data_IF_346460299324
#
_entry.id   IF_346460299324
#
_cell.length_a   1.000
_cell.length_b   1.000
_cell.length_c   1.000
_cell.angle_alpha   90.00
_cell.angle_beta   90.00
_cell.angle_gamma   90.00
#
_symmetry.space_group_name_H-M   'P 1'
#
loop_
_entity.id
_entity.type
_entity.pdbx_description
1 polymer ?
#
# COMPACT_ATOMS: atom_id res chain seq x y z
N UNK A 1 16.68 -27.57 6.89
CA UNK A 1 17.79 -26.61 6.00
C UNK A 1 17.32 -25.25 6.52
N UNK A 2 18.30 -24.64 7.31
CA UNK A 2 17.93 -23.00 7.48
C UNK A 2 18.37 -22.45 5.53
N UNK A 3 17.81 -21.28 5.85
CA UNK A 3 18.06 -20.41 4.39
C UNK A 3 19.30 -19.93 3.96
N UNK A 4 20.51 -19.94 5.14
CA UNK A 4 21.94 -19.61 4.90
C UNK A 4 22.58 -20.97 4.32
N UNK A 5 22.35 -22.37 5.11
CA UNK A 5 22.22 -23.57 4.35
C UNK A 5 22.11 -23.55 3.03
N UNK A 6 20.65 -23.78 2.85
CA UNK A 6 20.12 -23.89 1.04
C UNK A 6 21.22 -22.99 -0.02
N UNK A 7 21.30 -21.68 0.79
CA UNK A 7 22.32 -20.96 -0.32
C UNK A 7 23.60 -21.50 -0.24
N UNK A 8 24.39 -21.81 0.97
CA UNK A 8 25.62 -21.80 0.51
C UNK A 8 25.92 -23.19 -0.52
N UNK A 9 24.75 -24.46 0.09
CA UNK A 9 24.73 -25.57 -1.14
C UNK A 9 24.45 -25.38 -2.36
N UNK A 10 23.35 -24.25 -2.64
CA UNK A 10 23.39 -23.68 -4.09
C UNK A 10 24.09 -23.50 -4.56
N UNK A 11 25.30 -22.74 -3.81
CA UNK A 11 26.50 -21.89 -4.76
C UNK A 11 27.54 -22.73 -4.73
N UNK A 12 27.27 -23.68 -3.84
CA UNK A 12 28.92 -24.74 -3.89
C UNK A 12 28.51 -25.81 -4.68
N UNK A 13 27.39 -26.32 -5.24
CA UNK A 13 27.12 -27.50 -6.14
C UNK A 13 27.59 -27.12 -7.67
N UNK A 14 28.11 -28.07 -8.24
CA UNK A 14 28.39 -27.52 -9.76
C UNK A 14 27.46 -28.68 -10.48
N UNK A 15 26.31 -29.31 -9.66
CA UNK A 15 25.51 -29.90 -9.92
C UNK A 15 23.86 -28.94 -10.40
N UNK A 16 23.65 -29.03 -12.00
CA UNK A 16 22.20 -28.29 -12.01
C UNK A 16 21.25 -29.00 -11.75
N UNK A 17 21.18 -30.17 -11.42
CA UNK A 17 19.95 -31.15 -10.58
C UNK A 17 20.00 -30.63 -9.47
N UNK A 18 20.88 -30.72 -8.39
CA UNK A 18 21.16 -30.07 -7.17
C UNK A 18 20.74 -28.44 -7.19
N UNK A 19 21.17 -28.09 -8.01
CA UNK A 19 20.71 -26.43 -7.60
C UNK A 19 19.23 -26.72 -8.22
N UNK A 20 18.41 -27.01 -8.97
CA UNK A 20 17.25 -27.24 -9.51
C UNK A 20 16.36 -27.70 -8.29
N UNK A 21 16.88 -28.72 -7.56
CA UNK A 21 16.21 -29.24 -6.01
C UNK A 21 15.99 -28.40 -5.20
N UNK A 22 17.20 -27.88 -4.89
CA UNK A 22 17.35 -26.80 -3.56
C UNK A 22 16.48 -25.80 -4.57
N UNK A 23 16.37 -25.06 -5.04
CA UNK A 23 15.73 -24.21 -5.16
C UNK A 23 13.98 -24.33 -5.50
N UNK A 24 13.80 -25.28 -6.11
CA UNK A 24 12.08 -26.03 -5.90
C UNK A 24 12.19 -26.34 -4.28
N UNK A 25 12.83 -26.54 -3.00
CA UNK A 25 12.86 -26.70 -2.06
C UNK A 25 12.36 -25.23 -1.21
N UNK A 26 13.03 -24.31 -1.68
CA UNK A 26 13.22 -22.85 -1.13
C UNK A 26 11.38 -22.26 -1.50
N UNK A 27 10.70 -22.49 -3.00
CA UNK A 27 10.07 -22.05 -3.36
C UNK A 27 9.01 -22.30 -2.69
N UNK A 28 8.88 -24.32 -2.93
CA UNK A 28 7.49 -24.81 -2.19
C UNK A 28 7.69 -24.45 -0.98
N UNK A 29 8.53 -24.31 0.23
CA UNK A 29 8.23 -23.70 1.39
C UNK A 29 7.80 -22.51 1.85
N UNK A 30 8.12 -21.31 0.50
CA UNK A 30 7.79 -20.14 -0.04
C UNK A 30 6.50 -20.05 -0.51
N UNK A 31 6.02 -20.99 -1.10
CA UNK A 31 4.29 -21.33 -1.48
C UNK A 31 3.34 -21.57 -0.88
N UNK A 32 4.28 -22.92 -0.38
CA UNK A 32 3.19 -23.71 0.95
C UNK A 32 3.15 -22.85 2.05
N UNK A 33 4.27 -21.95 2.77
CA UNK A 33 3.81 -20.78 3.73
C UNK A 33 2.26 -20.60 4.89
N UNK A 34 1.95 -20.84 5.22
CA UNK A 34 0.52 -20.49 6.29
C UNK A 34 0.76 -18.88 5.94
N UNK A 35 1.12 -17.87 5.69
CA UNK A 35 1.27 -16.79 5.77
C UNK A 35 0.96 -16.45 4.33
N UNK A 36 -0.47 -16.86 3.71
CA UNK A 36 -1.11 -16.76 2.42
C UNK A 36 -1.47 -15.01 2.30
N UNK A 37 -1.37 -14.17 1.16
CA UNK A 37 -2.05 -13.35 0.95
C UNK A 37 -3.91 -12.99 1.36
N UNK A 38 -3.98 -12.60 2.26
CA UNK A 38 -5.69 -12.64 3.03
C UNK A 38 -5.79 -11.29 3.24
N UNK A 39 -7.39 -11.09 2.38
CA UNK A 39 -8.13 -9.64 2.73
C UNK A 39 -9.12 -9.83 4.12
N UNK A 40 -9.35 -8.73 4.96
CA UNK A 40 -10.20 -8.92 5.56
C UNK A 40 -10.86 -7.87 5.93
N UNK A 41 -11.58 -7.66 6.38
CA UNK A 41 -12.67 -6.91 6.88
C UNK A 41 -12.75 -6.11 8.49
N UNK A 42 -12.42 -5.03 8.48
CA UNK A 42 -12.28 -4.31 9.31
C UNK A 42 -13.67 -2.95 9.85
N UNK A 43 -14.02 -2.83 10.41
CA UNK A 43 -14.98 -1.90 10.54
C UNK A 43 -14.65 -0.65 11.68
N UNK A 44 -14.95 0.53 11.51
CA UNK A 44 -14.82 1.50 12.03
C UNK A 44 -16.30 1.57 12.99
N UNK A 45 -17.17 1.10 14.51
CA UNK A 45 -17.63 1.26 15.08
C UNK A 45 -17.96 2.16 16.06
N UNK A 46 -18.84 2.79 16.63
CA UNK A 46 -18.82 3.53 17.60
C UNK A 46 -20.91 3.47 18.23
N UNK A 47 -20.52 3.25 19.45
CA UNK A 47 -22.69 3.41 20.18
C UNK A 47 -22.82 4.40 19.87
N UNK A 48 -24.12 4.80 19.41
CA UNK A 48 -25.25 6.39 19.56
C UNK A 48 -25.94 5.97 21.13
N UNK A 49 -25.52 6.97 22.04
CA UNK A 49 -26.61 7.11 22.67
C UNK A 49 -27.59 8.04 22.98
N UNK A 50 -28.88 7.91 22.82
CA UNK A 50 -29.66 8.40 22.42
C UNK A 50 -29.89 10.07 24.08
N UNK A 51 -29.37 9.30 25.26
CA UNK A 51 -29.51 10.15 26.19
C UNK A 51 -28.19 11.37 26.09
N UNK A 52 -27.15 11.11 25.49
CA UNK A 52 -25.77 11.69 25.55
C UNK A 52 -26.44 12.78 24.09
N UNK A 53 -26.90 12.17 23.34
CA UNK A 53 -27.97 13.42 22.15
C UNK A 53 -29.57 14.07 22.70
N UNK A 54 -29.32 13.89 23.99
CA UNK A 54 -30.36 14.77 24.53
C UNK A 54 -31.56 13.97 23.64
N UNK A 55 -32.06 13.07 23.40
CA UNK A 55 -33.15 12.38 22.58
C UNK A 55 -33.50 13.32 21.08
N UNK A 56 -32.32 13.99 20.66
CA UNK A 56 -32.61 14.51 19.60
C UNK A 56 -32.66 13.55 18.40
N UNK A 57 -33.62 13.37 17.56
CA UNK A 57 -34.36 11.98 17.21
C UNK A 57 -33.16 12.30 15.96
N UNK A 58 -33.00 13.47 14.98
CA UNK A 58 -32.05 13.94 13.84
C UNK A 58 -30.86 13.23 13.75
N UNK A 59 -30.49 13.69 14.94
CA UNK A 59 -28.64 13.37 15.39
C UNK A 59 -28.55 11.84 15.40
N UNK A 60 -29.38 11.29 16.16
CA UNK A 60 -29.78 9.89 16.04
C UNK A 60 -29.54 8.89 15.15
N UNK A 61 -30.48 9.47 13.97
CA UNK A 61 -30.94 8.62 12.63
C UNK A 61 -29.59 9.30 12.07
N UNK A 62 -29.03 10.27 12.12
CA UNK A 62 -27.79 10.65 11.75
C UNK A 62 -26.85 9.58 11.91
N UNK A 63 -26.23 9.64 12.90
CA UNK A 63 -25.21 9.18 13.51
C UNK A 63 -25.31 7.38 13.15
N UNK A 64 -26.59 6.82 13.64
CA UNK A 64 -26.87 5.21 13.48
C UNK A 64 -26.79 5.13 11.93
N UNK A 65 -27.00 5.81 10.37
CA UNK A 65 -26.93 5.54 9.53
C UNK A 65 -25.06 5.25 9.08
N UNK A 66 -24.55 6.22 9.92
CA UNK A 66 -23.01 6.17 9.96
C UNK A 66 -21.95 5.39 11.01
N UNK A 67 -23.15 4.58 11.95
CA UNK A 67 -21.87 4.10 13.00
C UNK A 67 -21.17 2.66 13.14
N UNK A 68 -21.43 2.57 11.85
CA UNK A 68 -20.50 1.51 11.14
C UNK A 68 -20.43 1.26 10.04
N UNK A 69 -18.51 1.66 9.73
CA UNK A 69 -18.38 1.58 8.54
C UNK A 69 -16.86 0.71 8.24
N UNK A 70 -17.40 -0.62 7.18
CA UNK A 70 -16.72 -1.22 6.29
C UNK A 70 -15.47 -0.72 5.49
N UNK A 71 -14.41 -1.32 5.86
CA UNK A 71 -12.90 -1.07 5.09
C UNK A 71 -11.97 -2.38 4.62
N UNK A 72 -11.84 -2.59 3.67
CA UNK A 72 -10.83 -3.86 3.63
C UNK A 72 -9.12 -3.19 3.89
N UNK A 73 -8.52 -4.48 4.68
CA UNK A 73 -7.07 -4.36 5.02
C UNK A 73 -6.38 -5.65 4.88
N UNK A 74 -5.26 -5.96 4.79
CA UNK A 74 -4.01 -7.15 4.42
C UNK A 74 -3.22 -7.42 5.87
N UNK A 75 -3.01 -8.14 6.20
CA UNK A 75 -2.55 -8.65 7.42
C UNK A 75 -1.29 -8.51 6.69
N UNK A 76 0.21 -7.40 7.36
CA UNK A 76 0.77 -6.95 7.18
C UNK A 76 2.16 -7.64 7.97
N UNK A 77 1.88 -7.25 9.43
CA UNK A 77 2.47 -7.56 10.83
C UNK A 77 1.91 -9.02 11.43
N UNK A 78 2.72 -9.68 12.08
CA UNK A 78 3.00 -10.79 12.75
C UNK A 78 3.74 -10.82 13.90
N UNK A 79 3.11 -11.13 14.92
CA UNK A 79 3.96 -10.67 16.44
C UNK A 79 4.18 -11.84 17.15
N UNK A 80 4.34 -12.99 16.00
CA UNK A 80 5.16 -14.22 16.55
C UNK A 80 6.54 -13.79 15.32
N UNK A 81 7.68 -14.54 16.14
CA UNK A 81 8.66 -14.28 15.70
C UNK A 81 8.32 -15.31 13.82
N UNK A 82 8.89 -15.15 12.93
CA UNK A 82 9.03 -15.37 11.83
C UNK A 82 10.02 -16.28 10.88
N UNK A 83 9.83 -17.62 10.42
CA UNK A 83 10.92 -17.82 10.19
C UNK A 83 11.93 -17.21 8.72
N UNK A 84 12.58 -17.53 8.24
CA UNK A 84 13.14 -16.65 7.56
C UNK A 84 12.65 -16.56 6.32
N UNK A 85 11.85 -17.87 5.74
CA UNK A 85 11.47 -17.78 4.65
C UNK A 85 10.13 -17.13 4.55
N UNK A 86 9.30 -17.33 5.83
CA UNK A 86 8.54 -16.97 6.01
C UNK A 86 8.30 -14.99 6.00
N UNK A 87 9.61 -14.65 6.81
CA UNK A 87 9.57 -13.22 6.08
C UNK A 87 9.54 -12.66 4.80
N UNK A 88 10.19 -13.50 4.13
CA UNK A 88 10.62 -13.48 2.85
C UNK A 88 8.89 -13.37 1.84
N UNK A 89 8.07 -14.39 2.62
CA UNK A 89 6.82 -14.58 1.77
C UNK A 89 6.13 -13.49 2.59
N UNK A 90 5.89 -12.87 3.30
CA UNK A 90 5.32 -11.66 3.92
C UNK A 90 5.38 -10.42 3.27
N UNK A 91 6.74 -10.45 3.18
CA UNK A 91 7.25 -9.40 1.69
C UNK A 91 6.60 -9.15 0.91
N UNK A 92 6.48 -10.12 0.09
CA UNK A 92 6.40 -10.54 -1.17
C UNK A 92 4.39 -10.34 -1.11
N UNK A 93 3.37 -10.91 -0.03
CA UNK A 93 2.38 -10.67 0.20
C UNK A 93 2.06 -8.85 0.37
N UNK A 94 2.60 -8.06 1.12
CA UNK A 94 3.18 -6.82 1.27
C UNK A 94 3.21 -6.38 -0.32
N UNK A 95 4.45 -6.67 -0.84
CA UNK A 95 4.47 -5.68 -2.33
C UNK A 95 3.53 -6.04 -3.66
N UNK A 96 3.09 -7.13 -3.42
CA UNK A 96 1.80 -7.56 -4.27
C UNK A 96 0.73 -6.53 -3.92
N UNK A 97 0.10 -6.62 -2.38
CA UNK A 97 -1.22 -5.67 -1.56
C UNK A 97 -0.93 -4.30 -2.33
N UNK A 98 0.69 -3.37 -2.11
CA UNK A 98 1.04 -2.03 -2.41
C UNK A 98 0.94 -2.07 -3.81
N UNK A 99 1.68 -3.00 -5.24
CA UNK A 99 1.65 -2.29 -6.12
C UNK A 99 0.88 -3.18 -7.20
N UNK A 100 -0.07 -3.76 -6.95
CA UNK A 100 -1.42 -4.53 -7.40
C UNK A 100 -2.55 -4.47 -7.47
N UNK A 101 -2.97 -5.11 -5.87
CA UNK A 101 -4.06 -5.68 -5.42
C UNK A 101 -5.16 -4.02 -4.89
N UNK A 102 -6.00 -4.11 -5.62
CA UNK A 102 -6.88 -2.56 -5.49
C UNK A 102 -8.06 -2.54 -4.21
N UNK A 103 -7.74 -3.65 -3.73
CA UNK A 103 -9.00 -3.57 -2.48
C UNK A 103 -8.07 -2.88 -1.41
N UNK A 104 -6.51 -3.03 -1.29
CA UNK A 104 -6.17 -2.53 0.08
C UNK A 104 -4.90 -1.78 0.30
N UNK A 105 -4.57 -1.08 0.79
CA UNK A 105 -3.02 -0.32 0.70
C UNK A 105 -3.25 0.93 0.58
N UNK A 106 -4.60 2.09 0.60
CA UNK A 106 -4.80 3.24 0.14
C UNK A 106 -3.97 4.39 1.18
N UNK A 107 -3.98 5.04 1.13
CA UNK A 107 -3.37 6.26 1.21
C UNK A 107 -4.09 6.72 2.84
N UNK A 108 -3.10 6.79 3.98
CA UNK A 108 -3.35 6.91 5.38
C UNK A 108 -4.32 7.80 5.46
N UNK A 109 -4.58 9.25 4.52
CA UNK A 109 -5.62 9.85 4.85
C UNK A 109 -7.07 9.00 4.28
N UNK A 110 -7.07 8.39 3.13
CA UNK A 110 -8.45 7.56 3.44
C UNK A 110 -9.16 7.38 5.02
N UNK A 111 -8.26 6.44 5.61
CA UNK A 111 -8.06 5.84 6.85
C UNK A 111 -8.81 6.88 7.84
N UNK A 112 -8.33 8.22 7.64
CA UNK A 112 -8.29 9.26 8.68
C UNK A 112 -9.94 9.84 8.36
N UNK A 113 -10.49 9.75 7.10
CA UNK A 113 -11.73 9.79 6.86
C UNK A 113 -12.30 9.07 6.90
N UNK A 114 -12.81 8.21 6.97
CA UNK A 114 -13.54 6.94 7.28
C UNK A 114 -13.74 7.02 8.92
N UNK A 115 -12.76 7.85 9.83
CA UNK A 115 -13.43 7.75 10.75
C UNK A 115 -14.30 9.42 11.63
N UNK A 116 -14.38 10.02 10.15
CA UNK A 116 -14.75 11.34 10.74
C UNK A 116 -16.28 11.35 11.62
N UNK A 117 -17.19 10.45 10.93
CA UNK A 117 -18.39 10.17 11.32
C UNK A 117 -18.34 9.95 13.06
N UNK A 118 -17.30 8.95 13.49
CA UNK A 118 -17.12 8.45 15.03
C UNK A 118 -16.48 10.41 15.57
N UNK A 119 -15.88 10.96 14.93
CA UNK A 119 -15.16 12.48 15.66
C UNK A 119 -16.43 13.15 15.81
N UNK A 120 -17.32 13.70 14.32
CA UNK A 120 -18.33 14.36 14.60
C UNK A 120 -19.06 13.45 15.62
N UNK A 121 -19.32 12.85 15.86
CA UNK A 121 -20.15 12.39 17.45
C UNK A 121 -19.68 12.44 18.47
N UNK A 122 -18.56 12.36 18.97
CA UNK A 122 -17.89 13.11 19.90
C UNK A 122 -18.11 14.54 20.34
N UNK A 123 -17.60 15.04 18.85
CA UNK A 123 -17.63 16.56 19.05
C UNK A 123 -19.21 17.03 18.98
N UNK A 124 -20.31 16.32 18.61
CA UNK A 124 -21.54 16.71 18.97
C UNK A 124 -22.30 16.43 20.11
N UNK A 125 -21.44 15.65 21.03
CA UNK A 125 -21.58 15.17 22.76
C UNK A 125 -21.13 15.83 23.24
N UNK A 126 -19.83 16.17 23.00
CA UNK A 126 -18.94 17.83 23.38
C UNK A 126 -19.81 19.18 23.73
N UNK A 127 -19.98 19.44 22.14
CA UNK A 127 -21.21 20.46 22.22
C UNK A 127 -22.18 20.31 22.66
N UNK A 128 -23.21 19.47 23.06
CA UNK A 128 -24.49 19.48 23.60
C UNK A 128 -24.15 19.34 25.05
N UNK A 129 -22.83 19.18 25.59
CA UNK A 129 -23.13 18.58 26.99
C UNK A 129 -22.33 20.46 27.64
N UNK A 130 -21.93 21.13 26.45
CA UNK A 130 -21.56 22.48 26.88
C UNK A 130 -22.61 23.59 26.80
N UNK A 131 -23.76 23.32 26.06
CA UNK A 131 -25.26 24.04 25.86
C UNK A 131 -24.74 24.70 24.65
N UNK A 132 -24.27 23.96 23.76
CA UNK A 132 -24.09 24.40 22.55
C UNK A 132 -25.12 24.04 21.30
N UNK A 133 -25.66 25.12 20.73
CA UNK A 133 -26.51 24.82 19.16
C UNK A 133 -25.66 23.76 18.67
N UNK A 134 -26.27 22.63 18.41
CA UNK A 134 -25.99 22.08 17.29
C UNK A 134 -26.66 22.05 16.01
N UNK A 135 -26.52 22.36 14.80
CA UNK A 135 -27.12 21.71 13.49
C UNK A 135 -26.79 20.58 12.85
N UNK A 136 -27.86 19.72 12.75
CA UNK A 136 -28.00 18.57 12.19
C UNK A 136 -27.19 18.65 10.98
N UNK A 137 -27.91 19.43 9.61
CA UNK A 137 -27.44 19.75 8.48
C UNK A 137 -26.03 19.81 8.10
N UNK A 138 -25.25 20.63 9.09
CA UNK A 138 -24.02 20.93 8.97
C UNK A 138 -23.11 19.56 9.62
N UNK A 139 -24.00 18.78 10.26
CA UNK A 139 -22.64 17.86 10.76
C UNK A 139 -23.38 16.58 9.69
N UNK A 140 -24.11 16.44 9.27
CA UNK A 140 -24.34 15.15 7.73
C UNK A 140 -23.54 15.71 6.94
N UNK A 141 -23.44 17.21 6.24
CA UNK A 141 -22.46 18.11 5.11
C UNK A 141 -21.36 17.13 5.92
N UNK A 142 -20.41 17.29 7.03
CA UNK A 142 -19.22 17.22 7.13
C UNK A 142 -18.86 15.61 6.86
N UNK A 143 -19.89 14.75 7.29
CA UNK A 143 -19.86 13.68 7.28
C UNK A 143 -19.79 13.46 5.46
N UNK A 144 -20.71 13.63 4.90
CA UNK A 144 -20.72 13.03 3.99
C UNK A 144 -19.77 13.59 2.85
N UNK A 145 -19.19 14.77 2.99
CA UNK A 145 -18.01 15.15 2.25
C UNK A 145 -16.85 15.06 2.73
N UNK A 146 -16.20 14.17 4.09
CA UNK A 146 -15.49 13.31 4.05
C UNK A 146 -15.10 12.29 3.46
N UNK A 147 -16.67 11.73 3.77
CA UNK A 147 -16.53 9.92 3.37
C UNK A 147 -16.19 9.97 1.34
N UNK A 148 -17.22 11.19 0.73
CA UNK A 148 -16.68 11.61 -0.45
C UNK A 148 -15.51 11.80 -1.08
N UNK A 149 -14.50 12.02 0.01
CA UNK A 149 -13.41 12.75 0.23
C UNK A 149 -12.41 11.35 0.06
N UNK A 150 -13.05 10.68 1.27
CA UNK A 150 -12.33 9.46 1.47
C UNK A 150 -12.35 8.38 -0.03
N UNK A 151 -13.69 8.54 -0.87
CA UNK A 151 -13.92 8.13 -2.25
C UNK A 151 -12.52 8.56 -3.36
N UNK A 152 -12.83 10.07 -3.30
CA UNK A 152 -11.36 10.48 -4.35
C UNK A 152 -9.78 9.82 -3.23
N UNK A 153 -9.87 9.68 -2.53
CA UNK A 153 -8.33 9.25 -2.19
C UNK A 153 -8.16 8.31 -2.45
N UNK A 154 -9.18 6.85 -1.53
CA UNK A 154 -9.21 5.71 -2.69
C UNK A 154 -8.90 5.41 -4.07
N UNK A 155 -9.57 5.79 -4.90
CA UNK A 155 -9.45 6.14 -6.60
C UNK A 155 -8.37 6.23 -6.80
N UNK A 156 -7.43 7.58 -6.07
CA UNK A 156 -6.25 8.21 -6.21
C UNK A 156 -4.96 6.80 -6.11
N UNK A 157 -5.11 6.29 -4.99
CA UNK A 157 -4.04 5.20 -4.74
C UNK A 157 -4.73 3.81 -5.79
N UNK A 158 -5.69 3.37 -5.98
CA UNK A 158 -6.15 2.30 -6.96
C UNK A 158 -5.49 2.93 -8.52
N UNK A 159 -5.34 4.43 -8.70
CA UNK A 159 -5.06 4.35 -10.20
C UNK A 159 -3.14 4.45 -9.77
N UNK A 160 -2.70 4.03 -8.72
CA UNK A 160 -0.99 4.37 -8.85
C UNK A 160 -0.65 3.01 -9.10
N UNK A 161 -1.64 1.48 -8.84
CA UNK A 161 -1.36 0.39 -8.95
C UNK A 161 -1.48 -0.27 -10.68
N UNK A 162 -0.65 -1.48 -10.58
CA UNK A 162 -0.78 -1.88 -12.14
C UNK A 162 -1.80 -3.53 -12.09
N UNK A 163 -2.00 -3.82 -13.15
CA UNK A 163 -2.96 -5.07 -13.37
C UNK A 163 -2.28 -6.07 -12.95
N UNK A 164 -2.59 -6.86 -12.41
CA UNK A 164 -1.99 -8.19 -12.93
C UNK A 164 -2.32 -9.03 -11.85
N UNK A 165 -2.50 -10.51 -12.72
CA UNK A 165 -3.08 -11.46 -11.58
C UNK A 165 -2.39 -12.23 -10.29
N UNK A 166 -2.63 -12.59 -9.62
CA UNK A 166 -1.70 -13.16 -9.01
C UNK A 166 -1.10 -14.60 -8.89
N UNK A 167 -1.77 -15.42 -9.73
CA UNK A 167 -0.86 -16.34 -10.77
C UNK A 167 0.35 -16.07 -11.37
N UNK A 168 -0.02 -14.79 -12.00
CA UNK A 168 1.26 -14.05 -13.32
C UNK A 168 2.21 -13.59 -12.14
N UNK A 169 2.11 -12.76 -11.15
CA UNK A 169 2.27 -12.49 -9.89
C UNK A 169 3.86 -13.97 -9.33
N UNK A 170 2.80 -14.52 -9.21
CA UNK A 170 3.81 -15.82 -8.64
C UNK A 170 4.79 -15.99 -9.51
N UNK A 171 4.66 -16.34 -11.02
CA UNK A 171 5.52 -16.81 -12.05
C UNK A 171 6.61 -16.06 -12.71
N UNK A 172 6.30 -14.55 -12.17
CA UNK A 172 7.04 -13.03 -12.27
C UNK A 172 8.34 -13.26 -10.99
N UNK A 173 7.59 -13.38 -9.81
CA UNK A 173 8.54 -13.87 -8.69
C UNK A 173 9.38 -15.08 -8.50
N UNK A 174 8.61 -16.11 -9.24
CA UNK A 174 9.86 -17.16 -9.30
C UNK A 174 11.40 -16.78 -10.05
N UNK A 175 11.04 -15.72 -11.59
CA UNK A 175 12.09 -15.87 -12.18
C UNK A 175 12.99 -14.50 -11.71
N UNK A 176 12.69 -14.25 -11.03
CA UNK A 176 13.25 -13.20 -10.21
C UNK A 176 13.96 -14.37 -8.85
N UNK A 177 13.17 -14.62 -8.16
CA UNK A 177 13.95 -15.50 -7.38
C UNK A 177 15.35 -16.25 -7.52
N UNK A 178 14.86 -17.30 -9.00
CA UNK A 178 16.08 -17.70 -9.61
C UNK A 178 17.66 -16.47 -10.14
N UNK A 179 16.89 -15.60 -10.36
CA UNK A 179 17.87 -14.37 -10.67
C UNK A 179 18.95 -13.79 -8.77
N UNK A 180 17.98 -14.10 -8.06
CA UNK A 180 18.68 -13.44 -6.93
C UNK A 180 19.43 -14.58 -6.23
N UNK A 181 19.05 -15.70 -6.48
CA UNK A 181 19.86 -17.25 -6.21
C UNK A 181 21.29 -16.86 -6.88
N UNK A 182 21.49 -16.90 -7.98
CA UNK A 182 22.18 -17.12 -8.67
C UNK A 182 23.15 -15.76 -8.70
N UNK A 183 22.82 -14.57 -8.22
CA UNK A 183 23.35 -13.77 -7.82
C UNK A 183 24.24 -13.10 -6.25
N UNK A 184 23.44 -14.48 -5.50
CA UNK A 184 23.91 -14.16 -4.16
C UNK A 184 25.31 -14.26 -3.54
N UNK A 185 25.53 -13.27 -2.98
CA UNK A 185 27.12 -13.69 -2.49
C UNK A 185 27.05 -13.46 -0.78
N UNK A 186 27.44 -14.81 -0.38
CA UNK A 186 27.55 -14.99 1.22
C UNK A 186 28.27 -13.59 1.96
N UNK A 187 28.30 -13.37 3.30
CA UNK A 187 28.95 -12.07 3.56
C UNK A 187 30.73 -11.97 3.68
N UNK A 188 30.71 -13.25 3.96
CA UNK A 188 32.39 -13.31 4.24
C UNK A 188 32.96 -13.31 2.67
N UNK A 189 32.38 -13.49 1.45
CA UNK A 189 33.05 -13.23 -0.02
C UNK A 189 32.72 -11.85 -0.43
N UNK A 190 31.08 -10.98 0.04
CA UNK A 190 31.06 -9.56 0.28
C UNK A 190 32.51 -8.70 0.83
N UNK A 191 32.84 -9.48 2.06
CA UNK A 191 33.98 -8.31 3.03
C UNK A 191 35.19 -8.41 2.13
N UNK A 192 35.23 -9.92 1.47
CA UNK A 192 37.20 -9.93 1.04
C UNK A 192 37.07 -9.40 -0.05
N UNK A 193 36.04 -9.02 -1.00
CA UNK A 193 36.38 -8.00 -2.72
C UNK A 193 35.49 -6.90 -2.35
N UNK A 194 35.49 -6.64 -1.35
CA UNK A 194 35.21 -5.28 -0.85
C UNK A 194 35.89 -4.25 0.25
N UNK A 195 36.98 -5.46 0.72
CA UNK A 195 37.59 -4.41 2.05
C UNK A 195 37.02 -4.15 3.11
N UNK A 196 35.66 -4.56 3.56
CA UNK A 196 34.84 -3.98 4.59
C UNK A 196 35.11 -5.14 5.19
N UNK A 197 35.00 -4.56 6.67
CA UNK A 197 34.73 -5.47 8.31
C UNK A 197 33.50 -5.10 8.49
N UNK A 198 32.57 -6.12 8.07
CA UNK A 198 31.02 -5.63 9.48
C UNK A 198 31.42 -5.17 10.59
N UNK A 199 31.29 -4.43 11.09
CA UNK A 199 31.31 -3.69 12.29
C UNK A 199 29.58 -4.28 12.73
N UNK A 200 29.66 -5.10 13.33
CA UNK A 200 28.28 -5.60 13.98
C UNK A 200 28.24 -5.33 15.69
N UNK A 201 27.50 -3.89 15.41
CA UNK A 201 27.63 -3.20 17.44
C UNK A 201 25.76 -3.79 17.42
N UNK A 202 25.22 -4.77 17.39
CA UNK A 202 23.66 -4.75 17.71
C UNK A 202 23.55 -6.72 18.14
N UNK A 203 23.13 -6.88 19.10
CA UNK A 203 22.25 -7.78 19.56
C UNK A 203 21.31 -8.54 18.47
N UNK A 204 21.53 -9.62 17.78
CA UNK A 204 20.75 -9.37 17.10
C UNK A 204 20.89 -10.07 15.72
N UNK A 205 22.25 -10.03 14.95
CA UNK A 205 22.77 -10.19 14.20
C UNK A 205 23.16 -11.61 13.55
N UNK A 206 22.41 -12.01 12.37
CA UNK A 206 22.20 -12.96 11.83
C UNK A 206 22.67 -13.28 10.74
N UNK A 207 23.21 -14.00 9.87
CA UNK A 207 23.15 -14.11 8.35
C UNK A 207 22.23 -14.62 8.15
N UNK A 208 20.97 -15.37 7.96
CA UNK A 208 19.74 -15.00 7.85
C UNK A 208 19.11 -13.55 7.74
N UNK A 209 19.24 -12.91 8.58
CA UNK A 209 18.98 -11.48 8.42
C UNK A 209 19.60 -10.56 7.45
N UNK A 210 20.94 -10.83 7.26
CA UNK A 210 21.81 -10.49 5.42
C UNK A 210 21.36 -11.00 4.34
N UNK A 211 20.46 -12.57 4.61
CA UNK A 211 19.76 -12.83 3.38
C UNK A 211 18.43 -12.09 3.15
N UNK A 212 17.79 -12.38 4.32
CA UNK A 212 16.25 -11.80 3.96
C UNK A 212 16.39 -10.23 4.15
N UNK A 213 16.93 -8.94 4.19
CA UNK A 213 17.60 -7.83 3.48
C UNK A 213 17.28 -8.19 2.39
N UNK A 214 18.71 -8.96 1.64
CA UNK A 214 18.82 -9.17 0.25
C UNK A 214 18.35 -9.76 -0.43
N UNK A 215 17.37 -10.64 -0.29
CA UNK A 215 15.91 -11.20 -1.17
C UNK A 215 14.73 -9.81 -0.87
N UNK A 216 14.61 -9.51 0.23
CA UNK A 216 13.41 -8.49 -0.49
C UNK A 216 13.63 -6.75 -0.35
N UNK A 217 15.29 -6.73 -0.41
CA UNK A 217 15.77 -5.75 -1.48
C UNK A 217 15.63 -5.62 -3.27
N UNK A 218 16.04 -6.97 -3.33
CA UNK A 218 15.90 -7.71 -5.14
C UNK A 218 14.69 -7.52 -4.85
N UNK A 219 14.06 -8.22 -4.60
CA UNK A 219 12.42 -7.93 -4.75
C UNK A 219 11.56 -7.11 -5.16
N UNK A 220 11.62 -6.04 -4.14
CA UNK A 220 11.42 -4.80 -4.14
C UNK A 220 11.85 -4.17 -5.29
N UNK A 221 12.68 -3.81 -5.67
CA UNK A 221 13.83 -3.31 -6.71
C UNK A 221 13.44 -4.21 -8.21
N UNK A 222 13.20 -5.29 -8.44
CA UNK A 222 12.35 -5.73 -9.55
C UNK A 222 10.64 -5.35 -9.41
N UNK A 223 9.71 -5.33 -8.75
CA UNK A 223 8.72 -5.17 -9.07
C UNK A 223 8.58 -3.85 -9.34
N UNK A 224 9.37 -2.92 -8.74
CA UNK A 224 9.12 -1.74 -9.12
C UNK A 224 9.70 -1.21 -10.60
N UNK A 225 10.80 -2.24 -10.93
CA UNK A 225 11.54 -1.92 -12.40
C UNK A 225 10.04 -2.49 -13.12
N UNK A 226 9.59 -3.93 -12.89
CA UNK A 226 8.66 -4.15 -13.45
C UNK A 226 7.53 -2.64 -13.59
N UNK A 227 6.64 -2.93 -12.50
CA UNK A 227 6.35 -2.04 -12.47
C UNK A 227 5.75 -0.26 -13.11
N UNK A 228 6.78 -0.35 -13.78
CA UNK A 228 7.48 1.15 -14.35
C UNK A 228 7.58 0.63 -16.24
N UNK A 229 7.93 -0.45 -16.07
CA UNK A 229 8.04 -1.11 -17.29
C UNK A 229 6.35 -1.24 -17.91
N UNK A 230 5.92 -2.15 -17.08
CA UNK A 230 4.19 -2.00 -17.57
C UNK A 230 3.66 -0.75 -17.44
N UNK A 231 3.93 0.44 -17.66
CA UNK A 231 3.50 1.75 -18.04
C UNK A 231 4.07 2.69 -18.67
N UNK A 232 4.85 1.60 -19.74
CA UNK A 232 5.99 2.38 -20.32
C UNK A 232 6.24 3.29 -19.75
N UNK A 233 7.51 3.56 -18.43
CA UNK A 233 8.13 4.60 -17.96
C UNK A 233 9.81 3.78 -17.93
N UNK A 234 10.91 4.28 -18.56
CA UNK A 234 12.31 4.11 -18.57
C UNK A 234 12.34 4.36 -17.35
N UNK A 235 13.80 3.38 -16.61
CA UNK A 235 14.38 3.64 -15.65
C UNK A 235 15.23 5.38 -15.12
N UNK A 236 15.36 6.38 -15.78
CA UNK A 236 15.77 7.46 -15.51
C UNK A 236 14.43 8.32 -15.66
N UNK A 237 13.13 8.04 -15.83
CA UNK A 237 12.24 8.62 -15.94
C UNK A 237 12.03 9.52 -14.44
N UNK A 238 11.68 10.29 -14.29
CA UNK A 238 10.70 11.35 -13.27
C UNK A 238 9.71 10.95 -12.98
N UNK A 239 8.57 10.62 -12.48
CA UNK A 239 7.50 9.81 -12.75
C UNK A 239 6.60 10.40 -10.81
N UNK A 240 5.65 11.50 -11.39
CA UNK A 240 4.40 11.89 -10.17
C UNK A 240 3.48 11.13 -10.39
N UNK A 241 2.07 11.75 -9.48
CA UNK A 241 1.41 11.20 -9.67
C UNK A 241 0.19 12.55 -9.61
N UNK A 242 -1.12 12.24 -10.73
CA UNK A 242 -1.27 13.11 -11.27
C UNK A 242 -2.24 14.18 -9.99
N UNK A 243 -2.03 14.95 -9.62
CA UNK A 243 -3.22 15.83 -8.59
C UNK A 243 -4.76 15.53 -8.13
N UNK A 244 -5.15 15.42 -9.66
CA UNK A 244 -6.46 14.98 -9.48
C UNK A 244 -7.04 13.61 -9.53
N UNK A 245 -6.40 12.97 -10.31
CA UNK A 245 -6.85 11.70 -10.72
C UNK A 245 -5.86 10.58 -9.73
N UNK A 246 -4.77 11.00 -9.50
CA UNK A 246 -3.69 10.00 -8.81
C UNK A 246 -2.99 8.90 -10.05
N UNK A 247 -2.99 8.98 -10.83
CA UNK A 247 -2.72 8.12 -12.09
C UNK A 247 -1.38 8.59 -12.09
N UNK A 248 -0.08 8.14 -12.54
CA UNK A 248 1.33 8.21 -12.68
C UNK A 248 1.36 8.75 -14.07
N UNK A 249 2.41 9.81 -14.30
CA UNK A 249 2.82 10.44 -15.52
C UNK A 249 4.43 10.74 -14.85
N UNK A 250 4.89 11.32 -16.55
CA UNK A 250 6.44 11.20 -16.74
C UNK A 250 6.33 12.73 -16.34
N UNK A 251 7.17 13.40 -15.35
CA UNK A 251 7.59 14.57 -15.18
C UNK A 251 8.20 15.01 -16.10
N UNK A 252 7.52 15.72 -17.02
CA UNK A 252 8.33 16.37 -17.89
C UNK A 252 9.10 17.91 -17.90
N UNK A 253 8.19 18.79 -17.32
CA UNK A 253 8.25 20.56 -16.34
C UNK A 253 7.79 20.19 -15.26
N UNK A 254 8.60 21.02 -14.52
CA UNK A 254 8.01 21.45 -13.06
C UNK A 254 7.12 21.86 -12.95
N UNK A 255 6.20 22.10 -13.58
CA UNK A 255 4.88 23.14 -13.46
C UNK A 255 3.99 21.94 -13.46
N UNK A 256 4.13 20.75 -14.21
CA UNK A 256 3.50 19.50 -14.71
C UNK A 256 2.80 18.89 -13.55
N UNK A 257 1.44 19.21 -13.48
CA UNK A 257 1.11 18.43 -12.25
C UNK A 257 -0.14 17.53 -12.36
N UNK A 258 -0.74 17.45 -13.94
CA UNK A 258 -1.96 16.95 -13.86
C UNK A 258 -1.56 16.00 -15.45
N UNK A 259 -2.64 14.52 -15.38
CA UNK A 259 -2.09 13.85 -16.58
C UNK A 259 -3.44 14.62 -17.52
N UNK A 260 -2.75 14.25 -19.07
CA UNK A 260 -3.38 14.99 -20.02
C UNK A 260 -5.02 14.77 -20.17
N UNK A 261 -5.65 13.70 -19.73
CA UNK A 261 -7.39 13.74 -19.67
C UNK A 261 -8.19 14.89 -18.47
N UNK A 262 -7.22 14.35 -17.51
CA UNK A 262 -7.61 15.46 -16.27
C UNK A 262 -6.85 17.04 -16.62
N UNK A 263 -6.02 17.76 -17.13
CA UNK A 263 -5.69 18.66 -17.52
C UNK A 263 -6.65 18.97 -18.62
N UNK A 264 -6.75 18.38 -19.47
CA UNK A 264 -7.92 18.83 -20.57
C UNK A 264 -9.28 19.38 -19.87
N UNK A 265 -9.61 18.17 -19.47
CA UNK A 265 -10.92 18.48 -18.59
C UNK A 265 -11.08 20.01 -17.19
N UNK A 266 -10.26 20.25 -16.76
CA UNK A 266 -9.71 21.52 -16.26
C UNK A 266 -9.95 22.54 -17.16
N UNK A 267 -8.98 22.47 -18.16
CA UNK A 267 -9.12 23.52 -19.42
C UNK A 267 -10.30 24.01 -19.85
N UNK A 268 -11.56 23.07 -20.03
CA UNK A 268 -12.68 22.70 -19.95
C UNK A 268 -13.54 23.36 -19.64
N UNK A 269 -13.45 23.37 -18.28
CA UNK A 269 -14.23 23.85 -16.25
C UNK A 269 -13.82 25.38 -16.89
N UNK A 270 -12.43 25.68 -16.81
CA UNK A 270 -11.90 27.11 -17.03
C UNK A 270 -12.62 28.12 -18.07
N UNK A 271 -12.52 27.29 -19.31
CA UNK A 271 -13.21 28.05 -20.69
C UNK A 271 -14.93 28.26 -20.44
N UNK A 272 -15.29 27.60 -19.59
CA UNK A 272 -17.50 27.60 -19.24
C UNK A 272 -17.17 28.69 -18.40
N UNK A 273 -16.43 28.72 -17.63
CA UNK A 273 -16.32 29.30 -16.11
C UNK A 273 -16.18 30.82 -16.75
N UNK A 274 -15.18 30.86 -17.17
CA UNK A 274 -15.13 32.36 -18.08
C UNK A 274 -15.99 33.25 -19.17
N UNK A 275 -16.80 31.76 -20.25
CA UNK A 275 -17.83 32.41 -20.69
C UNK A 275 -18.69 32.64 -20.12
N UNK A 276 -19.48 32.23 -18.83
CA UNK A 276 -20.18 32.74 -17.49
C UNK A 276 -19.73 33.68 -17.28
N UNK A 277 -18.32 33.75 -16.43
CA UNK A 277 -18.01 35.63 -16.04
C UNK A 277 -18.39 36.50 -17.34
N UNK A 278 -18.31 36.82 -18.12
CA UNK A 278 -18.02 37.13 -19.14
C UNK A 278 -19.55 37.61 -19.87
N UNK A 279 -20.54 36.91 -19.92
CA UNK A 279 -22.22 37.34 -20.07
C UNK A 279 -22.77 37.73 -18.71
N UNK A 280 -22.50 37.20 -17.46
CA UNK A 280 -23.02 38.17 -16.49
C UNK A 280 -22.55 39.51 -16.15
N UNK A 281 -21.32 40.04 -16.78
CA UNK A 281 -20.78 41.55 -16.98
C UNK A 281 -21.56 42.25 -18.20
N UNK A 282 -22.32 41.50 -18.96
CA UNK A 282 -22.89 42.28 -20.35
C UNK A 282 -24.38 42.40 -19.72
#
# INVERSE_FOLDING_TARGET
MFLNQLLEEYKETDDEKEKLQLFKEFTDRLWKSKYSFKKYKKYHTFNVSETALLHRQELIELFNKYNEIEYTVCKSFYNKRLDSIDYIRVHLNNTYGYLVDKDVYFNKEYYRLLITPKREYFKVIKALSNGEVVDCEEVEKNIVSALSEAEIVKMKSINKKISLTFSAYKKLINSYLERIFNNYKPVHEYEQEHGWEMRIVVDGWSEDNYIIKYFCRSLTGYMRDYARDQRGFKKKDKIISCEKCGSLIKKNRNVHKYCSPCAKRINILKTIENRKRNKCLK
#
